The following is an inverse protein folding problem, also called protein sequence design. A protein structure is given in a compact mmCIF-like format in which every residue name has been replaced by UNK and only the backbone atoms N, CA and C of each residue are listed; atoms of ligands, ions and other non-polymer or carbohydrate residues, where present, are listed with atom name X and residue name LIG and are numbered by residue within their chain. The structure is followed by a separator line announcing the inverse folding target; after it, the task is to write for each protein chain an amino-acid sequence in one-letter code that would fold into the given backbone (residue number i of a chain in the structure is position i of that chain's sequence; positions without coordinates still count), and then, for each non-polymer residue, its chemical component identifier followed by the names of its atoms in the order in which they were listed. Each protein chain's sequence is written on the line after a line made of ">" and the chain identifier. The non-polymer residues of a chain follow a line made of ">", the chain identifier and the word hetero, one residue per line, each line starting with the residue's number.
data_IF_345353400091
#
_entry.id   IF_345353400091
#
_cell.length_a   1.000
_cell.length_b   1.000
_cell.length_c   1.000
_cell.angle_alpha   90.00
_cell.angle_beta   90.00
_cell.angle_gamma   90.00
#
_symmetry.space_group_name_H-M   'P 1'
#
loop_
_entity.id
_entity.type
_entity.pdbx_description
1 polymer ?
#
# COMPACT_ATOMS: atom_id res chain seq x y z
N UNK A 1 68.51 -54.72 -1.68
CA UNK A 1 67.48 -54.32 -2.44
C UNK A 1 66.45 -53.40 -1.71
N UNK A 2 66.47 -51.87 -2.31
CA UNK A 2 65.61 -51.49 -1.42
C UNK A 2 65.70 -49.94 -1.72
N UNK A 3 64.68 -49.48 -2.56
CA UNK A 3 65.48 -47.91 -3.12
C UNK A 3 65.44 -46.24 -2.23
N UNK A 4 66.08 -46.05 -3.10
CA UNK A 4 65.91 -44.03 -2.78
C UNK A 4 64.58 -43.42 -3.28
N UNK A 5 63.90 -42.85 -2.22
CA UNK A 5 62.94 -41.85 -3.01
C UNK A 5 62.75 -40.39 -1.82
N UNK A 6 63.78 -39.54 -2.05
CA UNK A 6 63.20 -37.50 -1.59
C UNK A 6 61.81 -37.88 -2.21
N UNK A 7 61.20 -37.44 -1.20
CA UNK A 7 59.51 -36.44 -1.73
C UNK A 7 59.31 -35.42 -0.73
N UNK A 8 59.48 -34.54 -1.22
CA UNK A 8 58.66 -33.51 -1.79
C UNK A 8 57.42 -32.65 -0.71
N UNK A 9 58.03 -31.66 -0.33
CA UNK A 9 56.69 -30.64 0.21
C UNK A 9 55.35 -30.83 0.77
N UNK A 10 55.17 -30.65 1.84
CA UNK A 10 54.10 -31.17 2.43
C UNK A 10 52.68 -30.76 1.80
N UNK A 11 51.80 -31.19 0.58
CA UNK A 11 50.43 -30.79 0.51
C UNK A 11 49.54 -29.96 1.79
N UNK A 12 49.84 -29.76 2.85
CA UNK A 12 49.20 -29.46 3.78
C UNK A 12 48.56 -28.13 3.92
N UNK A 13 49.36 -27.05 3.08
CA UNK A 13 49.17 -25.53 2.77
C UNK A 13 48.50 -25.36 1.25
N UNK A 14 47.48 -26.05 0.56
CA UNK A 14 46.70 -25.39 -0.41
C UNK A 14 45.58 -25.97 -0.29
N UNK A 15 44.96 -26.24 0.65
CA UNK A 15 43.51 -26.70 0.47
C UNK A 15 42.53 -25.52 1.48
N UNK A 16 43.03 -24.79 1.81
CA UNK A 16 42.45 -23.19 2.55
C UNK A 16 42.01 -22.34 2.14
N UNK A 17 42.15 -22.37 0.60
CA UNK A 17 40.97 -21.20 -0.03
C UNK A 17 39.94 -22.11 -1.50
N UNK A 18 38.97 -23.15 -1.17
CA UNK A 18 38.52 -23.22 -1.44
C UNK A 18 37.05 -24.40 -0.59
N UNK A 19 36.48 -23.22 -0.24
CA UNK A 19 35.14 -23.36 -0.26
C UNK A 19 34.51 -22.74 0.91
N UNK A 20 34.68 -20.93 1.21
CA UNK A 20 34.11 -20.09 1.66
C UNK A 20 33.23 -19.71 0.35
N UNK A 21 32.17 -20.03 0.26
CA UNK A 21 30.95 -20.02 -0.72
C UNK A 21 29.68 -20.14 0.20
N UNK A 22 29.27 -19.33 1.27
CA UNK A 22 28.23 -19.50 1.64
C UNK A 22 27.34 -18.41 0.60
N UNK A 23 26.73 -19.83 -0.30
CA UNK A 23 25.23 -19.23 -1.04
C UNK A 23 24.54 -18.83 -0.17
N UNK A 24 24.34 -17.72 0.35
CA UNK A 24 23.52 -17.33 0.72
C UNK A 24 22.38 -17.19 -0.30
N UNK A 25 21.32 -17.68 -0.18
CA UNK A 25 20.51 -17.48 -1.19
C UNK A 25 19.28 -16.63 -1.15
N UNK A 26 19.97 -15.57 -1.91
CA UNK A 26 18.63 -14.25 -2.15
C UNK A 26 17.48 -14.51 -1.76
N UNK A 27 16.81 -14.77 -0.78
CA UNK A 27 15.27 -15.28 -0.19
C UNK A 27 14.60 -13.84 -1.04
N UNK A 28 15.05 -12.87 -2.03
CA UNK A 28 14.23 -12.23 -2.25
C UNK A 28 13.30 -12.12 -3.57
N UNK A 29 13.41 -13.44 -3.93
CA UNK A 29 12.10 -13.86 -4.97
C UNK A 29 10.94 -13.53 -4.75
N UNK A 30 10.78 -13.92 -3.26
CA UNK A 30 9.41 -14.62 -2.48
C UNK A 30 8.46 -13.11 -2.36
N UNK A 31 9.12 -12.11 -2.44
CA UNK A 31 8.74 -10.74 -1.75
C UNK A 31 7.69 -10.09 -2.92
N UNK A 32 9.07 -9.97 -4.18
CA UNK A 32 8.31 -9.55 -5.52
C UNK A 32 7.21 -10.07 -6.28
N UNK A 33 7.85 -11.59 -5.50
CA UNK A 33 6.38 -12.20 -6.38
C UNK A 33 4.61 -11.98 -5.53
N UNK A 34 5.17 -11.89 -4.32
CA UNK A 34 3.78 -11.89 -3.03
C UNK A 34 2.96 -10.45 -4.39
N UNK A 35 3.73 -9.42 -3.98
CA UNK A 35 2.86 -8.31 -4.41
C UNK A 35 2.33 -8.51 -5.61
N UNK A 36 3.09 -8.87 -6.75
CA UNK A 36 2.86 -9.09 -8.24
C UNK A 36 1.82 -10.29 -8.27
N UNK A 37 1.70 -11.68 -7.70
CA UNK A 37 0.41 -11.86 -7.54
C UNK A 37 -0.90 -11.42 -6.81
N UNK A 38 -0.48 -10.85 -5.72
CA UNK A 38 -1.76 -10.05 -4.89
C UNK A 38 -2.46 -9.13 -6.15
N UNK A 39 -1.49 -8.18 -6.89
CA UNK A 39 -2.12 -7.05 -7.24
C UNK A 39 -2.60 -7.90 -8.81
N UNK A 40 -1.94 -9.14 -9.45
CA UNK A 40 -2.53 -9.52 -10.71
C UNK A 40 -4.09 -10.00 -10.55
N UNK A 41 -4.39 -10.41 -8.81
CA UNK A 41 -5.43 -11.26 -8.83
C UNK A 41 -6.23 -10.24 -8.68
N UNK A 42 -6.27 -9.04 -7.96
CA UNK A 42 -7.33 -7.69 -7.86
C UNK A 42 -7.40 -7.64 -8.93
N UNK A 43 -6.83 -6.81 -10.15
CA UNK A 43 -6.83 -6.61 -11.00
C UNK A 43 -7.99 -7.22 -12.10
N UNK A 44 -7.68 -8.52 -12.04
CA UNK A 44 -8.87 -9.34 -12.48
C UNK A 44 -10.10 -9.87 -11.77
N UNK A 45 -10.22 -9.24 -10.35
CA UNK A 45 -11.79 -8.97 -9.86
C UNK A 45 -12.06 -7.97 -9.75
N UNK A 46 -10.99 -6.78 -9.86
CA UNK A 46 -11.87 -5.37 -10.04
C UNK A 46 -11.18 -4.35 -11.18
N UNK A 47 -12.10 -4.22 -12.22
CA UNK A 47 -11.09 -3.58 -13.23
C UNK A 47 -11.72 -2.23 -13.29
N UNK A 48 -11.59 -1.73 -11.60
CA UNK A 48 -11.07 -0.34 -11.72
C UNK A 48 -10.11 0.11 -10.87
N UNK A 49 -9.43 -1.04 -10.40
CA UNK A 49 -7.87 -1.22 -9.89
C UNK A 49 -7.12 -1.84 -10.94
N UNK A 50 -6.23 -0.44 -11.20
CA UNK A 50 -5.05 -0.91 -12.41
C UNK A 50 -3.72 -1.69 -11.70
N UNK A 51 -3.87 -2.66 -11.97
CA UNK A 51 -2.07 -3.52 -11.67
C UNK A 51 -0.94 -2.82 -11.72
N UNK A 52 -0.71 -1.86 -12.43
CA UNK A 52 0.09 -1.02 -12.49
C UNK A 52 -0.19 -0.36 -11.10
N UNK A 53 -1.31 0.71 -10.91
CA UNK A 53 -1.32 1.25 -9.48
C UNK A 53 -1.17 0.55 -8.35
N UNK A 54 -1.78 -0.69 -8.42
CA UNK A 54 -1.44 -1.89 -7.33
C UNK A 54 -0.04 -1.97 -6.92
N UNK A 55 0.36 -2.25 -7.65
CA UNK A 55 2.13 -2.62 -7.53
C UNK A 55 2.78 -1.44 -6.83
N UNK A 56 3.05 -0.70 -7.86
CA UNK A 56 3.82 0.95 -7.76
C UNK A 56 3.55 1.71 -6.23
N UNK A 57 2.27 1.75 -5.96
CA UNK A 57 1.37 2.19 -4.47
C UNK A 57 2.50 1.33 -3.61
N UNK A 58 2.22 -0.37 -3.54
CA UNK A 58 2.69 -0.83 -2.51
C UNK A 58 4.53 -0.68 -2.71
N UNK A 59 5.01 -0.77 -3.71
CA UNK A 59 5.72 -0.69 -3.90
C UNK A 59 6.52 0.72 -3.10
N UNK A 60 5.89 1.86 -3.51
CA UNK A 60 6.51 3.01 -2.80
C UNK A 60 6.59 3.47 -1.51
N UNK A 61 6.28 2.26 -0.26
CA UNK A 61 6.74 2.12 0.68
C UNK A 61 8.07 1.61 1.08
N UNK A 62 8.97 1.87 1.34
CA UNK A 62 9.82 0.87 1.85
C UNK A 62 10.23 0.25 2.89
N UNK A 63 9.18 -0.23 3.70
CA UNK A 63 9.02 -1.42 4.09
C UNK A 63 8.55 -2.75 3.35
N UNK A 64 8.22 -2.15 2.13
CA UNK A 64 7.67 -3.58 1.44
C UNK A 64 8.75 -4.45 0.90
N UNK A 65 9.74 -3.91 0.87
CA UNK A 65 10.98 -4.91 0.63
C UNK A 65 11.21 -6.17 2.12
N UNK A 66 10.81 -5.81 3.34
CA UNK A 66 10.49 -6.97 4.37
C UNK A 66 8.90 -7.30 4.24
N UNK A 67 7.88 -7.21 3.66
CA UNK A 67 7.08 -8.00 3.11
C UNK A 67 7.41 -9.89 3.28
N UNK A 68 6.34 -10.84 4.36
CA UNK A 68 7.18 -12.34 4.62
C UNK A 68 5.69 -12.59 3.82
N UNK A 69 4.32 -12.24 4.66
CA UNK A 69 3.15 -12.86 3.64
C UNK A 69 2.27 -12.01 3.55
N UNK A 70 1.26 -12.18 3.54
CA UNK A 70 0.00 -11.37 3.20
C UNK A 70 -0.30 -10.50 3.93
N UNK A 71 -0.39 -10.71 5.62
CA UNK A 71 -0.40 -10.18 6.75
C UNK A 71 0.19 -9.13 6.63
N UNK A 72 1.51 -9.06 6.46
CA UNK A 72 2.90 -8.04 6.55
C UNK A 72 2.77 -7.19 5.22
N UNK A 73 1.85 -7.26 3.78
CA UNK A 73 1.49 -6.81 3.14
C UNK A 73 0.01 -5.90 3.06
N UNK A 74 -1.12 -6.20 3.92
CA UNK A 74 -2.32 -5.55 4.71
C UNK A 74 -1.99 -4.72 5.34
N UNK A 75 -1.00 -5.31 6.47
CA UNK A 75 -0.25 -4.01 6.96
C UNK A 75 0.08 -2.64 6.61
N UNK A 76 0.97 -2.89 5.54
CA UNK A 76 1.72 -1.99 4.71
C UNK A 76 0.53 -1.45 3.73
N UNK A 77 -0.52 -2.13 2.95
CA UNK A 77 -1.54 -1.18 2.53
C UNK A 77 -2.14 -0.52 3.37
N UNK A 78 -2.89 -0.69 4.47
CA UNK A 78 -3.42 0.18 5.13
C UNK A 78 -3.00 1.47 5.92
N UNK A 79 -1.19 1.66 6.01
CA UNK A 79 -0.72 2.41 6.54
C UNK A 79 -0.90 3.58 4.90
N UNK A 80 -0.25 3.17 3.90
CA UNK A 80 -0.11 3.39 2.48
C UNK A 80 -1.72 4.16 2.77
N UNK A 81 -2.60 3.72 2.66
CA UNK A 81 -4.18 4.33 2.58
C UNK A 81 -4.51 5.37 3.53
N UNK A 82 -3.78 4.99 4.94
CA UNK A 82 -3.97 6.34 5.90
C UNK A 82 -2.82 7.14 5.65
N UNK A 83 -1.72 7.04 4.92
CA UNK A 83 -1.03 8.64 4.78
C UNK A 83 -1.58 8.94 3.46
N UNK A 84 -2.26 8.49 2.44
CA UNK A 84 -3.01 9.32 1.37
C UNK A 84 -4.32 9.96 2.65
N UNK A 85 -5.24 9.31 2.65
CA UNK A 85 -6.46 10.00 3.18
C UNK A 85 -5.94 11.32 4.06
N UNK A 86 -5.03 11.51 4.99
CA UNK A 86 -4.41 12.42 5.81
C UNK A 86 -4.04 13.33 5.09
N UNK A 87 -3.13 13.09 3.70
CA UNK A 87 -2.70 14.53 2.80
C UNK A 87 -3.64 14.73 1.99
N UNK A 88 -4.61 13.91 1.53
CA UNK A 88 -5.88 13.86 1.01
C UNK A 88 -6.70 15.22 2.21
N UNK A 89 -6.74 15.10 3.21
CA UNK A 89 -8.08 16.41 3.97
C UNK A 89 -6.20 17.26 4.12
N UNK A 90 -5.01 16.75 4.44
CA UNK A 90 -4.53 18.58 4.47
C UNK A 90 -4.71 19.33 2.88
N UNK A 91 -4.91 17.90 1.69
CA UNK A 91 -4.93 19.20 0.54
C UNK A 91 -6.27 19.91 0.48
N UNK A 92 -7.33 19.87 0.97
CA UNK A 92 -8.44 19.98 1.00
C UNK A 92 -8.26 21.49 2.20
N UNK A 93 -7.77 21.30 3.35
CA UNK A 93 -7.70 22.22 4.31
C UNK A 93 -7.20 23.41 3.70
N UNK A 94 -5.65 23.06 2.45
CA UNK A 94 -5.23 23.71 1.46
C UNK A 94 -5.76 24.82 0.55
N UNK A 95 -6.91 23.52 0.44
CA UNK A 95 -8.02 24.62 -0.79
C UNK A 95 -8.77 25.41 -0.58
N UNK A 96 -9.09 25.39 0.71
CA UNK A 96 -10.07 25.84 1.41
C UNK A 96 -9.28 27.23 1.96
N UNK A 97 -8.62 27.34 2.27
CA UNK A 97 -7.82 28.44 2.57
C UNK A 97 -7.39 29.29 1.48
N UNK A 98 -6.32 28.85 0.68
CA UNK A 98 -6.12 29.75 -0.73
C UNK A 98 -7.15 30.48 -1.56
N UNK A 99 -8.26 29.77 -1.82
CA UNK A 99 -9.83 29.94 -2.43
C UNK A 99 -10.81 30.96 -1.02
N UNK A 100 -9.72 30.97 0.20
CA UNK A 100 -10.49 32.09 0.97
C UNK A 100 -9.81 33.62 0.12
N UNK A 101 -8.63 33.58 -0.05
CA UNK A 101 -7.91 34.76 -0.18
C UNK A 101 -8.87 34.97 -1.71
N UNK A 102 -9.14 34.37 -2.51
CA UNK A 102 -9.98 34.27 -3.96
C UNK A 102 -11.43 34.64 -3.31
N UNK A 103 -12.08 34.75 -4.64
CA UNK A 103 -13.66 34.81 -4.25
C UNK A 103 -13.74 32.97 -4.64
N UNK A 104 -14.46 32.31 -4.20
CA UNK A 104 -14.88 30.76 -4.24
C UNK A 104 -16.16 30.90 -4.46
N UNK A 105 -16.39 30.38 -5.33
CA UNK A 105 -18.11 29.88 -5.71
C UNK A 105 -18.01 29.11 -4.55
N UNK A 106 -19.33 29.00 -4.27
CA UNK A 106 -20.26 28.77 -2.87
C UNK A 106 -20.33 27.42 -2.77
N UNK A 107 -20.98 26.66 -4.37
CA UNK A 107 -20.96 25.32 -4.10
C UNK A 107 -19.59 24.12 -4.24
N UNK A 108 -18.57 24.80 -4.61
CA UNK A 108 -17.26 24.22 -4.84
C UNK A 108 -17.02 24.94 -3.51
N UNK A 109 -17.15 25.35 -2.64
CA UNK A 109 -16.91 24.98 -1.36
C UNK A 109 -17.39 24.79 -0.28
N UNK A 110 -18.95 24.35 -0.33
CA UNK A 110 -19.33 23.58 0.21
C UNK A 110 -18.88 22.05 0.03
N UNK A 111 -18.95 21.83 -1.41
CA UNK A 111 -18.62 20.37 -1.84
C UNK A 111 -17.05 19.95 -1.12
N UNK A 112 -16.10 21.34 -1.02
CA UNK A 112 -14.94 20.93 -0.37
C UNK A 112 -15.26 20.99 1.27
N UNK A 113 -15.93 21.64 1.88
CA UNK A 113 -16.53 21.45 3.29
C UNK A 113 -16.78 19.93 3.65
N UNK A 114 -17.85 19.12 2.61
CA UNK A 114 -18.55 18.09 2.88
C UNK A 114 -17.09 16.81 2.62
N UNK A 115 -15.76 17.13 2.30
CA UNK A 115 -15.38 16.24 1.13
C UNK A 115 -14.36 16.13 2.91
N UNK A 116 -13.98 17.32 3.61
CA UNK A 116 -13.28 17.45 4.51
C UNK A 116 -13.60 16.60 5.64
N UNK A 117 -15.35 16.95 5.82
CA UNK A 117 -15.69 16.07 6.51
C UNK A 117 -15.47 14.71 6.49
N UNK A 118 -16.02 13.65 5.40
CA UNK A 118 -16.10 12.51 5.04
C UNK A 118 -14.38 12.08 5.21
N UNK A 119 -13.39 12.92 4.58
CA UNK A 119 -11.75 12.58 5.35
C UNK A 119 -11.44 12.74 6.40
N UNK A 120 -12.01 13.16 7.35
CA UNK A 120 -11.56 13.43 8.13
C UNK A 120 -12.38 11.90 9.32
N UNK A 121 -13.82 11.82 9.09
CA UNK A 121 -13.92 10.47 9.56
C UNK A 121 -13.46 9.32 8.79
N UNK A 122 -12.90 9.10 7.89
CA UNK A 122 -12.23 8.05 7.11
C UNK A 122 -10.53 8.20 7.42
N UNK A 123 -9.96 8.74 8.36
CA UNK A 123 -9.25 9.16 8.79
C UNK A 123 -9.30 8.36 10.59
N UNK A 124 -10.51 8.47 10.78
CA UNK A 124 -10.96 8.11 12.27
C UNK A 124 -10.69 6.60 11.72
N UNK A 125 -11.64 6.17 10.88
CA UNK A 125 -11.79 4.94 9.87
C UNK A 125 -10.69 3.73 9.54
N UNK A 126 -10.01 4.35 9.08
CA UNK A 126 -8.62 3.80 8.90
C UNK A 126 -7.79 3.61 9.95
N UNK A 127 -7.90 4.18 10.93
CA UNK A 127 -6.95 4.08 12.30
C UNK A 127 -7.49 3.00 13.02
N UNK A 128 -9.04 2.35 13.17
CA UNK A 128 -9.44 1.75 13.79
C UNK A 128 -9.59 0.60 12.92
N UNK A 129 -9.41 0.86 11.47
CA UNK A 129 -9.60 -0.70 10.93
C UNK A 129 -7.61 -1.19 11.12
N UNK A 130 -7.02 0.01 11.36
CA UNK A 130 -5.79 -0.86 11.59
C UNK A 130 -5.37 -1.78 12.89
N UNK A 131 -6.24 -0.94 14.08
CA UNK A 131 -6.58 -1.58 15.35
C UNK A 131 -6.99 -2.78 14.85
N UNK A 132 -8.04 -3.32 14.52
CA UNK A 132 -8.64 -4.61 14.35
C UNK A 132 -8.30 -5.65 13.64
N UNK A 133 -7.22 -4.77 12.35
CA UNK A 133 -6.61 -5.64 11.72
C UNK A 133 -5.02 -6.32 12.21
N UNK A 134 -4.59 -5.59 13.32
CA UNK A 134 -3.72 -6.14 14.58
C UNK A 134 -4.17 -7.16 15.47
N UNK A 135 -5.72 -6.62 15.97
CA UNK A 135 -5.65 -7.81 16.77
C UNK A 135 -7.10 -8.89 15.50
N UNK A 136 -6.65 -9.22 14.28
CA UNK A 136 -7.13 -10.03 13.42
C UNK A 136 -8.59 -9.91 13.53
N UNK A 137 -9.20 -9.35 13.52
CA UNK A 137 -10.98 -8.69 13.44
C UNK A 137 -11.13 -8.67 11.94
N UNK A 138 -10.93 -9.21 11.18
CA UNK A 138 -10.76 -8.82 9.92
C UNK A 138 -11.88 -8.76 9.05
N UNK A 139 -13.04 -8.81 9.46
CA UNK A 139 -14.58 -8.30 9.38
C UNK A 139 -14.74 -6.80 9.76
N UNK A 140 -14.47 -6.34 10.78
CA UNK A 140 -14.72 -5.35 10.93
C UNK A 140 -13.50 -4.39 10.56
N UNK A 141 -12.00 -5.13 10.30
CA UNK A 141 -11.28 -3.92 9.82
C UNK A 141 -12.23 -3.90 7.87
N UNK A 142 -12.39 -4.93 7.55
CA UNK A 142 -13.01 -4.93 6.48
C UNK A 142 -14.08 -3.53 6.22
N UNK A 143 -15.37 -3.45 7.32
CA UNK A 143 -16.43 -2.69 7.26
C UNK A 143 -15.69 -1.22 7.40
N UNK A 144 -14.82 -0.85 8.02
CA UNK A 144 -13.99 0.47 8.46
C UNK A 144 -13.22 0.55 7.41
N UNK A 145 -12.34 0.11 6.57
CA UNK A 145 -11.68 0.37 5.12
C UNK A 145 -12.87 0.73 4.13
N UNK A 146 -13.86 -0.17 3.67
CA UNK A 146 -15.21 -0.09 3.16
C UNK A 146 -15.71 1.69 3.31
N UNK A 147 -15.80 2.37 4.62
CA UNK A 147 -16.22 2.73 4.98
C UNK A 147 -15.28 4.35 3.83
N UNK A 148 -14.26 3.96 4.37
CA UNK A 148 -12.99 5.20 3.72
C UNK A 148 -13.05 4.91 2.12
N UNK A 149 -13.47 3.90 1.84
CA UNK A 149 -13.23 3.71 0.27
C UNK A 149 -14.94 4.33 -0.14
N UNK A 150 -15.84 4.49 0.29
CA UNK A 150 -17.25 5.49 0.26
C UNK A 150 -17.52 6.40 0.50
N UNK A 151 -16.35 7.08 1.68
CA UNK A 151 -15.72 8.54 1.69
C UNK A 151 -15.02 9.02 0.66
N UNK A 152 -14.52 8.24 -0.55
CA UNK A 152 -13.76 8.74 -1.43
C UNK A 152 -14.53 9.23 -2.50
N UNK A 153 -15.71 8.05 -2.91
CA UNK A 153 -16.70 8.22 -3.81
C UNK A 153 -17.64 9.56 -3.69
N UNK A 154 -18.49 9.52 -2.36
CA UNK A 154 -19.00 10.45 -1.42
C UNK A 154 -18.65 11.94 -2.11
N UNK A 155 -17.06 11.85 -1.85
CA UNK A 155 -16.64 13.06 -1.94
C UNK A 155 -16.40 13.58 -3.59
N UNK A 156 -16.39 13.09 -4.37
CA UNK A 156 -16.39 13.26 -5.85
C UNK A 156 -18.00 13.22 -6.33
N UNK A 157 -18.74 12.55 -5.89
CA UNK A 157 -20.15 12.59 -6.34
C UNK A 157 -20.87 14.01 -5.70
N UNK A 158 -20.60 14.20 -4.80
CA UNK A 158 -20.91 15.94 -4.65
C UNK A 158 -20.18 17.01 -5.86
N UNK A 159 -19.45 17.02 -6.14
CA UNK A 159 -19.28 17.79 -7.35
C UNK A 159 -19.85 17.70 -8.45
N UNK A 160 -20.33 16.16 -8.92
CA UNK A 160 -20.84 16.00 -9.84
C UNK A 160 -22.38 16.15 -9.60
N UNK A 161 -23.30 16.48 -8.89
CA UNK A 161 -24.61 17.06 -8.90
C UNK A 161 -24.67 17.98 -9.73
N UNK A 162 -23.57 19.26 -9.89
CA UNK A 162 -23.57 20.16 -10.38
C UNK A 162 -22.84 20.34 -12.10
N UNK A 163 -22.18 18.68 -12.67
CA UNK A 163 -21.74 18.63 -13.32
C UNK A 163 -20.13 19.22 -13.03
N UNK A 164 -19.56 19.46 -11.88
CA UNK A 164 -18.53 20.35 -11.48
C UNK A 164 -17.64 19.43 -11.80
N UNK A 165 -16.43 19.38 -12.65
CA UNK A 165 -14.91 19.10 -12.27
C UNK A 165 -14.37 18.89 -10.63
N UNK A 166 -13.95 17.80 -10.29
CA UNK A 166 -13.88 18.22 -8.63
C UNK A 166 -12.33 18.39 -9.08
N UNK A 167 -12.23 19.35 -7.52
CA UNK A 167 -10.24 19.34 -7.61
C UNK A 167 -10.14 18.48 -6.71
N UNK A 168 -10.09 17.29 -6.40
CA UNK A 168 -9.94 16.07 -5.70
C UNK A 168 -9.91 15.02 -6.75
N UNK A 169 -10.51 14.84 -8.04
CA UNK A 169 -10.60 13.98 -8.97
C UNK A 169 -9.28 12.51 -8.62
N UNK A 170 -8.38 13.23 -8.86
CA UNK A 170 -6.97 12.33 -9.05
C UNK A 170 -6.67 11.92 -7.56
N UNK A 171 -7.02 12.55 -6.14
CA UNK A 171 -6.86 12.35 -4.71
C UNK A 171 -8.41 11.20 -4.86
N UNK A 172 -9.01 11.57 -4.55
CA UNK A 172 -10.83 10.70 -4.85
C UNK A 172 -10.59 9.21 -5.00
N UNK A 173 -9.85 9.37 -6.73
CA UNK A 173 -9.57 7.96 -7.74
C UNK A 173 -8.39 7.55 -6.98
N UNK A 174 -7.71 7.76 -6.20
CA UNK A 174 -6.23 7.31 -5.21
C UNK A 174 -6.63 6.79 -4.26
N UNK A 175 -7.75 7.67 -3.48
CA UNK A 175 -7.80 6.86 -2.37
C UNK A 175 -9.31 5.52 -2.91
N UNK A 176 -9.58 5.68 -3.56
CA UNK A 176 -10.46 4.55 -4.04
C UNK A 176 -9.82 3.15 -4.50
N UNK A 177 -8.56 3.34 -5.00
CA UNK A 177 -7.89 2.11 -5.58
C UNK A 177 -6.97 1.93 -3.97
N UNK A 178 -6.20 2.51 -3.70
CA UNK A 178 -5.55 2.29 -2.40
C UNK A 178 -6.89 1.42 -1.03
N UNK A 179 -8.02 2.38 -1.31
CA UNK A 179 -9.34 1.28 -0.18
C UNK A 179 -9.59 -0.33 -0.96
N UNK A 180 -9.80 -0.39 -1.92
CA UNK A 180 -9.75 -1.54 -2.70
C UNK A 180 -8.88 -2.38 -2.46
N UNK A 181 -7.34 -1.92 -2.55
CA UNK A 181 -6.24 -2.69 -2.83
C UNK A 181 -5.70 -3.19 -1.33
N UNK A 182 -6.41 -2.11 -0.23
CA UNK A 182 -6.65 -2.69 0.94
C UNK A 182 -7.73 -4.40 1.61
N UNK A 183 -8.99 -3.58 1.15
CA UNK A 183 -10.01 -4.59 1.03
C UNK A 183 -9.76 -6.00 0.73
N UNK A 184 -9.33 -6.13 -0.75
CA UNK A 184 -8.69 -7.56 -1.27
C UNK A 184 -7.89 -8.11 0.09
N UNK A 185 -6.74 -7.70 0.22
CA UNK A 185 -6.30 -8.36 0.71
C UNK A 185 -6.51 -8.84 2.05
N UNK A 186 -6.91 -7.79 3.01
CA UNK A 186 -7.95 -7.84 4.21
C UNK A 186 -8.92 -9.24 3.76
N UNK A 187 -9.76 -9.48 2.72
CA UNK A 187 -10.83 -10.48 2.38
C UNK A 187 -10.09 -11.51 2.36
N UNK A 188 -8.32 -11.82 1.84
CA UNK A 188 -8.01 -12.76 1.33
C UNK A 188 -7.86 -13.50 3.23
N UNK A 189 -7.46 -12.55 3.99
CA UNK A 189 -7.17 -12.98 5.51
C UNK A 189 -8.31 -13.19 6.45
N UNK A 190 -9.92 -13.19 5.83
CA UNK A 190 -10.96 -13.48 6.61
C UNK A 190 -11.45 -14.87 6.24
N UNK A 191 -10.90 -15.49 5.37
CA UNK A 191 -11.29 -16.93 4.84
C UNK A 191 -10.69 -17.93 5.87
#
# INVERSE_FOLDING_TARGET
>A
MGFISLNSFSPILILFLYSSHFISANNSSNHVDLIAETCKNLSKTDPNVSFRFCKTSLQADPHSRYVRNLRDLGFISLKILRHNVTETRIHIKNLLKKKKEKKIDPFIKECLDDCLEVFSDAIANVNDAIKDYKAKLYADCNVKVSSVLDASTTCEDGFKEKNVVSPLTKRNGDAFQLSAIALFIVNQLNK
#
